data_IF_948907258619
#
_entry.id   IF_948907258619
#
_cell.length_a   1.000
_cell.length_b   1.000
_cell.length_c   1.000
_cell.angle_alpha   90.00
_cell.angle_beta   90.00
_cell.angle_gamma   90.00
#
_symmetry.space_group_name_H-M   'P 1'
#
loop_
_entity.id
_entity.type
_entity.pdbx_description
1 polymer ?
#
# COMPACT_ATOMS: atom_id res chain seq x y z
N UNK A 1 -5.94 -7.41 -16.59
CA UNK A 1 -4.59 -7.31 -15.78
C UNK A 1 -3.08 -8.00 -16.25
N UNK A 2 -2.80 -6.92 -16.32
CA UNK A 2 -1.34 -7.17 -16.97
C UNK A 2 -0.96 -5.61 -16.73
N UNK A 3 0.83 -5.48 -16.33
CA UNK A 3 1.50 -6.14 -15.82
C UNK A 3 2.44 -5.27 -14.97
N UNK A 4 2.50 -5.70 -13.77
CA UNK A 4 3.43 -5.33 -12.72
C UNK A 4 5.20 -4.70 -12.75
N UNK A 5 5.29 -4.56 -14.29
CA UNK A 5 6.76 -4.03 -15.04
C UNK A 5 7.78 -5.19 -14.56
N UNK A 6 8.43 -5.06 -15.33
CA UNK A 6 10.03 -5.65 -15.81
C UNK A 6 11.37 -5.11 -15.62
N UNK A 7 11.82 -4.70 -14.31
CA UNK A 7 13.33 -3.81 -14.18
C UNK A 7 14.27 -4.85 -14.94
N UNK A 8 14.58 -6.04 -15.50
CA UNK A 8 15.53 -6.99 -15.72
C UNK A 8 15.55 -6.34 -17.33
N UNK A 9 14.01 -6.41 -18.10
CA UNK A 9 13.26 -6.60 -19.48
C UNK A 9 13.06 -4.97 -19.74
N UNK A 10 13.24 -3.94 -18.90
CA UNK A 10 12.62 -2.45 -19.40
C UNK A 10 11.28 -2.10 -19.11
N UNK A 11 10.43 -3.40 -19.06
CA UNK A 11 8.94 -2.86 -19.06
C UNK A 11 8.94 -1.81 -17.93
N UNK A 12 8.30 -0.81 -18.33
CA UNK A 12 8.03 0.54 -17.02
C UNK A 12 5.98 -0.09 -16.47
N UNK A 13 6.17 0.13 -15.39
CA UNK A 13 5.37 0.05 -14.50
C UNK A 13 4.49 1.26 -14.83
N UNK A 14 3.55 0.35 -15.11
CA UNK A 14 2.16 1.47 -16.33
C UNK A 14 0.71 1.72 -15.55
N UNK A 15 0.74 0.64 -14.57
CA UNK A 15 -0.22 0.48 -13.75
C UNK A 15 -0.57 1.64 -12.70
N UNK A 16 -1.91 1.88 -12.41
CA UNK A 16 -1.97 2.99 -11.04
C UNK A 16 -1.54 2.45 -9.69
N UNK A 17 -1.24 1.47 -9.67
CA UNK A 17 -1.22 0.78 -8.32
C UNK A 17 0.68 0.33 -8.59
N UNK A 18 1.51 0.55 -9.53
CA UNK A 18 2.73 0.24 -9.67
C UNK A 18 3.62 0.98 -9.43
N UNK A 19 3.63 2.05 -8.71
CA UNK A 19 4.55 2.99 -8.38
C UNK A 19 5.39 2.52 -7.18
N UNK A 20 6.86 2.29 -6.89
CA UNK A 20 7.74 1.67 -6.25
C UNK A 20 7.22 2.37 -4.42
N UNK A 21 6.41 3.08 -4.39
CA UNK A 21 5.68 3.16 -3.14
C UNK A 21 5.54 2.90 -2.16
N UNK A 22 4.45 1.77 -2.95
CA UNK A 22 3.44 1.13 -2.36
C UNK A 22 4.30 -0.20 -1.82
N UNK A 23 5.31 -0.71 -2.73
CA UNK A 23 6.15 -2.18 -2.69
C UNK A 23 6.81 -1.73 -1.18
N UNK A 24 7.51 -0.45 -1.51
CA UNK A 24 8.41 -0.26 -0.51
C UNK A 24 7.41 0.20 1.25
N UNK A 25 6.18 1.08 0.84
CA UNK A 25 5.57 0.69 2.37
C UNK A 25 5.33 -0.62 2.99
N UNK A 26 5.04 -1.51 1.98
CA UNK A 26 5.03 -2.99 2.46
C UNK A 26 5.80 -3.29 2.99
N UNK A 27 7.21 -3.41 2.24
CA UNK A 27 8.16 -3.74 2.82
C UNK A 27 8.62 -3.51 4.24
N UNK A 28 8.45 -2.20 4.43
CA UNK A 28 8.10 -1.35 5.74
C UNK A 28 7.81 -1.86 6.64
N UNK A 29 6.43 -1.78 6.46
CA UNK A 29 5.46 -2.21 7.00
C UNK A 29 5.31 -3.59 7.49
N UNK A 30 5.74 -4.87 6.33
CA UNK A 30 5.40 -6.38 7.20
C UNK A 30 6.85 -6.90 6.61
N UNK A 31 7.98 -6.36 6.21
CA UNK A 31 8.90 -7.57 5.81
C UNK A 31 10.24 -6.59 6.13
N UNK A 32 10.14 -6.01 7.49
CA UNK A 32 11.43 -4.83 7.39
C UNK A 32 12.33 -6.09 8.50
N UNK A 33 11.94 -6.47 9.30
CA UNK A 33 13.17 -7.63 9.81
C UNK A 33 12.24 -9.05 9.84
N UNK A 34 13.17 -10.09 10.53
CA UNK A 34 12.92 -11.49 10.75
C UNK A 34 11.66 -11.71 11.18
N UNK A 35 10.99 -11.03 12.15
CA UNK A 35 10.21 -11.20 13.32
C UNK A 35 8.57 -10.23 13.11
N UNK A 36 8.74 -9.43 11.56
CA UNK A 36 7.55 -8.91 11.04
C UNK A 36 6.48 -10.33 10.38
N UNK A 37 5.45 -9.69 10.25
CA UNK A 37 4.18 -10.52 10.50
C UNK A 37 4.22 -11.32 9.01
N UNK A 38 4.45 -10.75 7.66
CA UNK A 38 5.15 -10.89 6.44
C UNK A 38 5.94 -12.35 6.28
N UNK A 39 7.26 -12.28 7.50
CA UNK A 39 8.09 -13.32 7.53
C UNK A 39 8.02 -14.36 8.49
N UNK A 40 7.15 -13.83 9.61
CA UNK A 40 6.82 -15.41 10.46
C UNK A 40 5.50 -16.00 9.83
N UNK A 41 4.67 -15.36 8.83
CA UNK A 41 3.34 -16.29 8.39
C UNK A 41 3.31 -16.18 6.88
N UNK A 42 3.95 -16.61 6.58
CA UNK A 42 3.99 -16.62 4.94
C UNK A 42 2.84 -17.32 4.37
N UNK A 43 2.09 -18.26 4.68
CA UNK A 43 0.98 -18.84 4.28
C UNK A 43 -0.20 -17.88 4.48
N UNK A 44 -0.38 -16.44 4.91
CA UNK A 44 -1.41 -15.63 4.85
C UNK A 44 -0.46 -14.06 3.17
N UNK A 45 0.56 -14.13 3.65
CA UNK A 45 1.03 -13.09 3.25
C UNK A 45 1.89 -12.91 1.83
N UNK A 46 1.71 -14.54 1.35
CA UNK A 46 2.79 -14.78 -0.45
C UNK A 46 1.33 -15.61 -0.76
N UNK A 47 0.68 -15.14 -1.93
CA UNK A 47 1.02 -13.87 -2.59
C UNK A 47 0.71 -12.69 -1.70
N UNK A 48 1.31 -11.46 -1.06
CA UNK A 48 1.02 -10.90 -0.73
C UNK A 48 -0.66 -10.33 -0.85
N UNK A 49 -1.52 -10.04 -0.04
CA UNK A 49 -2.97 -9.98 0.17
C UNK A 49 -3.32 -8.68 -0.21
N UNK A 50 -4.60 -8.60 -1.41
CA UNK A 50 -5.20 -7.59 -1.69
C UNK A 50 -5.65 -6.38 -0.40
N UNK A 51 -5.87 -6.63 0.72
CA UNK A 51 -6.49 -5.84 1.58
C UNK A 51 -5.52 -5.55 2.19
N UNK A 52 -4.50 -5.89 1.87
CA UNK A 52 -2.76 -5.48 2.47
C UNK A 52 -3.04 -4.25 1.84
N UNK A 53 -2.71 -4.62 0.27
CA UNK A 53 -2.30 -3.31 -0.60
C UNK A 53 -3.50 -2.45 -0.55
N UNK A 54 -4.53 -2.63 -0.40
CA UNK A 54 -6.25 -1.55 -0.11
C UNK A 54 -5.83 -0.80 1.00
N UNK A 55 -5.01 -1.50 2.39
CA UNK A 55 -4.61 -0.53 3.31
C UNK A 55 -3.56 0.31 3.20
N UNK A 56 -2.23 -0.18 2.24
CA UNK A 56 -1.38 0.64 2.18
C UNK A 56 -1.76 1.88 1.23
N UNK A 57 -2.77 1.47 0.50
CA UNK A 57 -3.17 2.95 -0.79
C UNK A 57 -3.84 4.07 0.19
N UNK A 58 -4.44 3.18 1.22
CA UNK A 58 -5.41 4.41 2.45
C UNK A 58 -4.45 4.73 3.13
N UNK A 59 -3.15 4.07 3.45
CA UNK A 59 -2.21 4.90 4.48
C UNK A 59 -1.55 6.24 3.52
N UNK A 60 -1.49 5.80 2.38
CA UNK A 60 -1.11 6.86 1.15
C UNK A 60 -1.61 8.21 0.95
N UNK A 61 -2.91 7.42 0.96
CA UNK A 61 -3.89 9.06 1.07
C UNK A 61 -4.24 9.40 1.82
N UNK A 62 -3.86 9.02 3.18
CA UNK A 62 -4.17 9.52 4.46
C UNK A 62 -2.70 10.42 4.53
N UNK A 63 -1.59 9.95 4.32
CA UNK A 63 -1.09 10.74 4.33
C UNK A 63 -0.53 12.45 2.93
N UNK A 64 -1.56 12.11 2.16
CA UNK A 64 -1.25 13.30 1.32
C UNK A 64 -2.43 14.08 1.73
N UNK A 65 -3.63 13.49 2.42
CA UNK A 65 -4.81 14.65 2.91
C UNK A 65 -4.09 15.26 4.45
N UNK A 66 -3.09 14.62 4.90
CA UNK A 66 -2.46 15.52 5.61
C UNK A 66 -2.23 16.87 5.29
N UNK A 67 -1.40 16.86 4.19
CA UNK A 67 -0.48 17.90 3.76
C UNK A 67 -1.44 18.66 2.11
N UNK A 68 -2.50 18.48 2.35
CA UNK A 68 -3.63 18.81 1.33
C UNK A 68 -3.95 20.10 1.20
N UNK A 69 -3.41 20.77 3.05
CA UNK A 69 -3.63 22.34 3.14
C UNK A 69 -2.51 23.15 3.03
N UNK A 70 -0.93 22.59 2.80
CA UNK A 70 0.19 23.18 2.37
C UNK A 70 1.03 22.73 3.49
N UNK A 71 -0.12 22.86 4.73
CA UNK A 71 0.56 22.53 5.86
C UNK A 71 0.45 21.40 6.17
N UNK A 72 1.04 20.99 7.45
CA UNK A 72 0.88 19.21 7.53
C UNK A 72 0.16 19.59 9.01
N UNK A 73 -1.49 18.68 8.60
CA UNK A 73 -2.50 18.40 9.78
C UNK A 73 -2.04 17.14 10.25
N UNK A 74 -2.10 17.05 11.55
CA UNK A 74 -1.70 15.06 12.02
C UNK A 74 -3.05 14.89 12.37
N UNK A 75 -3.83 14.27 10.99
CA UNK A 75 -4.89 13.36 10.90
C UNK A 75 -4.82 11.97 11.76
N UNK A 76 -5.70 11.72 12.46
CA UNK A 76 -5.42 10.57 13.09
C UNK A 76 -5.96 9.33 12.42
N UNK A 77 -4.47 8.67 12.22
CA UNK A 77 -5.43 7.14 10.86
C UNK A 77 -6.12 6.25 11.21
N UNK A 78 -7.44 6.01 11.85
CA UNK A 78 -8.29 5.91 12.36
C UNK A 78 -9.38 4.76 11.63
N UNK A 79 -10.25 3.96 11.51
CA UNK A 79 -11.03 2.84 11.24
C UNK A 79 -11.97 3.26 10.59
N UNK A 80 -12.94 4.02 11.43
CA UNK A 80 -14.21 5.62 11.22
C UNK A 80 -14.09 6.29 9.69
N UNK A 81 -13.00 7.37 10.39
CA UNK A 81 -12.45 7.78 9.33
C UNK A 81 -12.42 7.27 7.59
N UNK A 82 -11.50 6.60 7.73
CA UNK A 82 -10.39 5.89 6.41
C UNK A 82 -11.21 4.35 5.86
N UNK A 83 -12.24 3.52 6.62
CA UNK A 83 -12.98 2.91 6.16
C UNK A 83 -13.52 3.00 4.75
N UNK A 84 -14.09 3.88 4.61
CA UNK A 84 -14.64 4.31 2.87
C UNK A 84 -13.82 4.31 2.15
N UNK A 85 -12.34 5.15 2.44
CA UNK A 85 -11.36 4.84 1.61
C UNK A 85 -10.92 3.74 1.24
N UNK A 86 -10.35 3.06 2.17
CA UNK A 86 -9.94 1.36 2.03
C UNK A 86 -11.18 0.63 1.38
N UNK A 87 -12.31 0.50 1.71
CA UNK A 87 -13.57 -0.02 0.79
C UNK A 87 -13.28 -0.26 -0.78
N UNK A 88 -13.08 1.83 -0.88
CA UNK A 88 -12.78 2.14 -2.34
C UNK A 88 -12.03 1.39 -2.96
N UNK A 89 -10.40 1.75 -2.56
CA UNK A 89 -9.20 0.73 -3.11
C UNK A 89 -9.78 -0.40 -3.06
N UNK A 90 -9.95 -1.26 -2.59
CA UNK A 90 -10.56 -3.16 -2.54
C UNK A 90 -11.35 -2.93 -3.74
N UNK A 91 -11.84 -2.33 -3.75
CA UNK A 91 -12.90 -2.58 -5.09
C UNK A 91 -12.23 -2.14 -6.02
N UNK A 92 -11.48 -1.45 -6.24
CA UNK A 92 -10.65 -1.16 -7.60
C UNK A 92 -9.98 -1.43 -7.77
N UNK A 93 -9.03 -2.38 -7.03
CA UNK A 93 -8.26 -3.24 -7.62
C UNK A 93 -8.31 -4.68 -7.97
#
# INVERSE_FOLDING_TARGET
MQSLGDPENNIPRLGLYENKIIQKAINISFYKNKRDEGVLYPEYFQPFPMAGVALILTVVEACIDEWSSGDRNDIPFNEPTFRPVYQNHLNQL
#
